data_IF_902025552427
#
_entry.id   IF_902025552427
#
_cell.length_a   1.000
_cell.length_b   1.000
_cell.length_c   1.000
_cell.angle_alpha   90.00
_cell.angle_beta   90.00
_cell.angle_gamma   90.00
#
_symmetry.space_group_name_H-M   'P 1'
#
loop_
_entity.id
_entity.type
_entity.pdbx_description
1 polymer ?
#
# COMPACT_ATOMS: atom_id res chain seq x y z
N UNK A 1 1.15 16.71 -5.56
CA UNK A 1 2.62 16.39 -4.90
C UNK A 1 2.36 15.56 -3.64
N UNK A 2 1.37 15.67 -2.59
CA UNK A 2 1.42 14.64 -1.40
C UNK A 2 1.31 13.01 -1.82
N UNK A 3 0.40 12.75 -3.09
CA UNK A 3 0.35 11.65 -3.03
C UNK A 3 1.88 10.60 -3.45
N UNK A 4 2.77 11.25 -4.50
CA UNK A 4 3.73 10.64 -4.61
C UNK A 4 4.76 10.65 -3.47
N UNK A 5 4.63 11.07 -2.10
CA UNK A 5 5.40 10.82 -1.05
C UNK A 5 4.60 10.07 -0.45
N UNK A 6 2.93 9.36 -0.23
CA UNK A 6 2.57 8.70 0.20
C UNK A 6 3.00 6.96 -0.55
N UNK A 7 2.99 7.16 -1.59
CA UNK A 7 3.10 6.00 -2.51
C UNK A 7 4.93 5.48 -2.37
N UNK A 8 5.91 6.58 -2.41
CA UNK A 8 6.98 6.36 -2.45
C UNK A 8 7.46 5.45 -0.79
N UNK A 9 7.09 6.35 -0.05
CA UNK A 9 6.67 6.06 1.84
C UNK A 9 6.21 4.53 1.83
N UNK A 10 4.99 4.49 1.09
CA UNK A 10 4.32 3.26 1.46
C UNK A 10 4.95 2.07 0.49
N UNK A 11 5.70 2.40 -0.53
CA UNK A 11 6.22 1.13 -1.42
C UNK A 11 7.86 0.69 -1.12
N UNK A 12 8.35 2.14 0.11
CA UNK A 12 9.73 1.29 0.30
C UNK A 12 9.44 0.66 1.50
N UNK A 13 8.34 1.10 2.66
CA UNK A 13 7.86 0.47 3.96
C UNK A 13 7.57 -0.99 3.19
N UNK A 14 6.61 -0.97 2.43
CA UNK A 14 6.15 -2.64 1.58
C UNK A 14 7.84 -3.29 1.85
N UNK A 15 8.01 -2.92 0.47
CA UNK A 15 9.09 -3.70 0.32
C UNK A 15 10.37 -3.95 1.13
N UNK A 16 10.62 -3.65 2.39
CA UNK A 16 11.10 -3.99 3.36
C UNK A 16 10.67 -4.67 4.47
N UNK A 17 9.00 -4.58 4.06
CA UNK A 17 9.16 -6.09 5.18
C UNK A 17 8.65 -7.02 4.72
N UNK A 18 8.11 -6.93 3.03
CA UNK A 18 8.17 -8.33 2.31
C UNK A 18 9.61 -8.94 2.06
N UNK A 19 10.92 -7.96 2.23
CA UNK A 19 11.71 -8.49 2.45
C UNK A 19 12.18 -9.44 3.76
N UNK A 20 11.74 -8.34 4.74
CA UNK A 20 11.94 -9.11 6.14
C UNK A 20 11.55 -10.58 6.10
N UNK A 21 10.19 -10.53 5.82
CA UNK A 21 9.52 -11.88 5.46
C UNK A 21 9.62 -12.99 4.75
N UNK A 22 10.84 -12.33 4.07
CA UNK A 22 11.42 -13.35 2.72
C UNK A 22 10.77 -13.59 2.08
N UNK A 23 9.78 -12.76 1.43
CA UNK A 23 8.88 -12.67 0.51
C UNK A 23 9.29 -11.88 -0.38
N UNK A 24 8.73 -12.02 -1.83
CA UNK A 24 8.38 -10.89 -2.67
C UNK A 24 7.09 -10.88 -3.33
N UNK A 25 6.35 -9.36 -2.63
CA UNK A 25 5.42 -8.87 -3.28
C UNK A 25 4.73 -8.99 -4.51
N UNK A 26 3.58 -9.80 -4.83
CA UNK A 26 3.64 -9.96 -6.36
C UNK A 26 3.17 -8.74 -6.89
N UNK A 27 4.05 -8.87 -8.69
CA UNK A 27 3.77 -7.18 -9.54
C UNK A 27 2.54 -6.72 -8.96
N UNK A 28 2.84 -5.54 -8.79
CA UNK A 28 1.75 -4.26 -9.38
C UNK A 28 0.90 -4.71 -7.82
N UNK A 29 1.07 -5.36 -7.06
CA UNK A 29 0.72 -5.11 -5.25
C UNK A 29 1.00 -4.15 -4.60
N UNK A 30 2.44 -3.63 -4.43
CA UNK A 30 2.81 -2.57 -3.79
C UNK A 30 2.44 -1.28 -4.60
N UNK A 31 2.48 -1.16 -5.78
CA UNK A 31 1.70 -0.04 -6.78
C UNK A 31 0.28 0.34 -6.14
N UNK A 32 -0.71 -0.74 -6.49
CA UNK A 32 -1.98 -0.32 -6.10
C UNK A 32 -2.27 -0.42 -4.80
N UNK A 33 -1.69 -0.87 -3.87
CA UNK A 33 -2.09 -0.60 -2.23
C UNK A 33 -1.92 0.61 -2.07
N UNK A 34 -0.52 1.20 -2.35
CA UNK A 34 0.30 2.76 -2.15
C UNK A 34 -0.71 3.41 -2.77
N UNK A 35 -1.32 3.32 -4.57
CA UNK A 35 -2.00 3.72 -4.85
C UNK A 35 -3.50 4.18 -4.04
N UNK A 36 -3.99 2.99 -3.67
CA UNK A 36 -4.86 3.14 -2.97
C UNK A 36 -4.98 4.34 -1.66
N UNK A 37 -4.15 3.98 -1.01
CA UNK A 37 -3.06 4.69 0.27
C UNK A 37 -3.79 6.00 -0.05
N UNK A 38 -2.78 6.54 -0.81
CA UNK A 38 -3.13 7.99 -1.35
C UNK A 38 -3.96 8.47 -2.19
N UNK A 39 -4.64 7.79 -2.61
CA UNK A 39 -6.19 7.71 -2.93
C UNK A 39 -7.46 8.49 -1.74
N UNK A 40 -7.34 7.75 -1.06
CA UNK A 40 -8.09 7.31 0.17
C UNK A 40 -7.38 8.86 1.00
N UNK A 41 -6.08 8.93 1.03
CA UNK A 41 -5.90 10.44 1.77
C UNK A 41 -6.11 11.92 1.03
N UNK A 42 -6.01 11.32 -0.29
CA UNK A 42 -6.43 12.32 -0.92
C UNK A 42 -8.10 13.10 -1.17
N UNK A 43 -9.26 12.22 -0.36
CA UNK A 43 -10.43 11.62 -0.29
C UNK A 43 -10.78 12.56 1.25
N UNK A 44 -9.82 12.36 1.99
CA UNK A 44 -9.87 13.10 3.50
C UNK A 44 -9.57 12.38 4.77
N UNK A 45 -9.79 10.76 3.51
CA UNK A 45 -9.44 10.04 5.01
C UNK A 45 -8.08 9.67 5.55
N UNK A 46 -7.95 9.55 6.25
CA UNK A 46 -6.71 9.34 7.70
C UNK A 46 -5.94 8.34 7.13
N UNK A 47 -4.57 8.31 7.10
CA UNK A 47 -3.49 7.57 6.49
C UNK A 47 -3.80 5.68 7.10
N UNK A 48 -3.66 6.15 8.45
CA UNK A 48 -4.85 4.77 9.01
C UNK A 48 -5.92 3.86 8.34
N UNK A 49 -7.16 4.83 8.21
CA UNK A 49 -7.84 4.39 7.47
C UNK A 49 -8.06 3.47 6.24
N UNK A 50 -7.29 4.49 5.15
CA UNK A 50 -6.80 4.06 3.96
C UNK A 50 -6.35 3.25 3.94
N UNK A 51 -4.63 3.07 4.49
CA UNK A 51 -3.64 1.60 4.82
C UNK A 51 -5.12 0.58 5.10
N UNK A 52 -5.57 0.04 6.34
CA UNK A 52 -6.26 -0.86 6.59
C UNK A 52 -7.39 -1.01 5.65
N UNK A 53 -8.52 -0.46 5.01
CA UNK A 53 -8.69 -0.28 3.68
C UNK A 53 -8.28 -1.27 2.54
N UNK A 54 -6.76 -0.14 2.13
CA UNK A 54 -6.42 -0.59 1.30
C UNK A 54 -5.73 -2.28 1.43
N UNK A 55 -4.81 -2.37 2.26
CA UNK A 55 -4.24 -3.08 2.42
C UNK A 55 -5.19 -4.68 2.89
N UNK A 56 -6.52 -4.92 3.17
CA UNK A 56 -7.29 -5.91 2.70
C UNK A 56 -7.72 -5.90 2.07
N UNK A 57 -8.13 -5.07 1.01
CA UNK A 57 -8.43 -5.54 -0.72
C UNK A 57 -7.14 -5.80 -1.58
N UNK A 58 -5.59 -5.88 -0.66
CA UNK A 58 -4.46 -6.01 -1.70
C UNK A 58 -4.33 -7.65 -1.25
N UNK A 59 -4.64 -7.86 0.36
CA UNK A 59 -4.77 -9.45 0.50
C UNK A 59 -5.60 -10.47 0.23
N UNK A 60 -6.96 -9.82 0.02
CA UNK A 60 -7.61 -10.09 -1.08
C UNK A 60 -7.43 -10.72 -1.91
N UNK A 61 -6.46 -9.57 -2.18
CA UNK A 61 -6.41 -9.97 -4.72
C UNK A 61 -5.43 -10.66 -4.33
N UNK A 62 -4.61 -10.32 -3.93
CA UNK A 62 -3.07 -11.01 -4.34
C UNK A 62 -2.87 -12.40 -2.87
N UNK A 63 -3.58 -12.81 -2.10
CA UNK A 63 -3.33 -14.06 -1.33
C UNK A 63 -5.08 -14.41 -1.19
N UNK A 64 -5.35 -15.14 -1.95
CA UNK A 64 -6.75 -15.72 -1.66
C UNK A 64 -6.76 -16.32 -0.84
#
# INVERSE_FOLDING_TARGET
MIKQIIVGKCSSAMQDDFKKAGKTPPAGMVDETCGCIADGYSKGQSLDQAKATCVKQSTAKYNP
#
